data_IF_910203293718
#
_entry.id   IF_910203293718
#
_cell.length_a   1.000
_cell.length_b   1.000
_cell.length_c   1.000
_cell.angle_alpha   90.00
_cell.angle_beta   90.00
_cell.angle_gamma   90.00
#
_symmetry.space_group_name_H-M   'P 1'
#
loop_
_entity.id
_entity.type
_entity.pdbx_description
1 polymer ?
#
# COMPACT_ATOMS: atom_id res chain seq x y z
N UNK A 1 -18.42 6.04 1.58
CA UNK A 1 -19.06 4.57 1.14
C UNK A 1 -17.60 4.00 1.01
N UNK A 2 -16.68 4.16 1.20
CA UNK A 2 -15.29 3.63 1.55
C UNK A 2 -14.90 3.56 2.52
N UNK A 3 -14.94 4.46 3.28
CA UNK A 3 -14.72 4.61 4.93
C UNK A 3 -15.61 3.32 5.62
N UNK A 4 -16.84 3.25 5.47
CA UNK A 4 -17.84 2.13 5.60
C UNK A 4 -17.11 0.72 5.39
N UNK A 5 -17.36 0.27 4.19
CA UNK A 5 -16.90 -0.87 3.64
C UNK A 5 -15.13 -1.62 4.62
N UNK A 6 -14.78 -0.13 4.69
CA UNK A 6 -13.19 -0.71 5.75
C UNK A 6 -13.71 -0.74 6.76
N UNK A 7 -14.74 -0.33 7.31
CA UNK A 7 -14.99 -0.64 8.98
C UNK A 7 -16.04 -2.02 9.21
N UNK A 8 -16.19 -2.28 7.94
CA UNK A 8 -17.43 -3.60 7.97
C UNK A 8 -16.35 -4.95 7.55
N UNK A 9 -15.19 -4.65 7.15
CA UNK A 9 -14.03 -5.46 6.30
C UNK A 9 -14.61 -6.10 5.44
N UNK A 10 -15.54 -5.12 3.98
CA UNK A 10 -16.15 -5.69 3.35
C UNK A 10 -15.58 -5.57 2.08
N UNK A 11 -14.12 -6.24 1.78
CA UNK A 11 -12.91 -6.36 0.72
C UNK A 11 -13.69 -6.12 -0.41
N UNK A 12 -14.36 -7.47 -0.73
CA UNK A 12 -14.55 -7.19 -2.11
C UNK A 12 -15.62 -6.33 -2.58
N UNK A 13 -16.57 -5.98 -1.72
CA UNK A 13 -17.30 -4.53 -2.47
C UNK A 13 -16.51 -3.77 -2.77
N UNK A 14 -15.68 -2.90 -1.70
CA UNK A 14 -14.39 -2.19 -1.87
C UNK A 14 -13.64 -2.05 -3.08
N UNK A 15 -13.19 -3.18 -3.30
CA UNK A 15 -12.43 -3.50 -4.35
C UNK A 15 -12.92 -3.92 -5.25
N UNK A 16 -14.34 -4.04 -5.70
CA UNK A 16 -15.38 -3.91 -6.87
C UNK A 16 -15.76 -2.49 -7.37
N UNK A 17 -16.20 -1.53 -6.12
CA UNK A 17 -16.47 0.00 -6.46
C UNK A 17 -15.02 0.65 -6.55
N UNK A 18 -13.95 0.78 -6.50
CA UNK A 18 -12.85 0.66 -7.01
C UNK A 18 -12.10 0.85 -8.43
N UNK A 19 -11.88 -0.59 -8.88
CA UNK A 19 -11.79 -1.11 -9.72
C UNK A 19 -13.29 -1.38 -11.07
N UNK A 20 -13.97 -0.13 -11.01
CA UNK A 20 -14.96 -0.72 -12.14
C UNK A 20 -14.74 -0.45 -13.81
N UNK A 21 -14.56 -1.94 -14.45
CA UNK A 21 -14.60 -2.64 -15.65
C UNK A 21 -13.13 -2.30 -16.47
N UNK A 22 -12.49 -0.99 -16.58
CA UNK A 22 -11.30 -0.45 -16.83
C UNK A 22 -10.48 0.10 -16.14
N UNK A 23 -10.22 0.48 -14.81
CA UNK A 23 -9.54 1.18 -13.71
C UNK A 23 -8.53 0.22 -13.32
N UNK A 24 -6.83 0.66 -13.54
CA UNK A 24 -6.00 -0.15 -13.46
C UNK A 24 -5.60 1.06 -12.34
N UNK A 25 -4.19 0.05 -11.76
CA UNK A 25 -3.70 0.93 -10.96
C UNK A 25 -2.93 2.25 -11.47
N UNK A 26 -2.44 2.26 -12.73
CA UNK A 26 -2.08 3.35 -13.49
C UNK A 26 -2.79 4.56 -13.74
N UNK A 27 -4.30 4.01 -14.08
CA UNK A 27 -5.43 5.13 -14.52
C UNK A 27 -5.61 5.68 -12.42
N UNK A 28 -5.70 5.15 -11.35
CA UNK A 28 -5.56 5.94 -10.42
C UNK A 28 -4.49 6.61 -10.35
N UNK A 29 -3.09 6.80 -10.66
CA UNK A 29 -1.73 7.21 -10.56
C UNK A 29 -1.94 8.21 -11.45
N UNK A 30 -2.43 8.41 -12.55
CA UNK A 30 -3.08 9.60 -13.70
C UNK A 30 -3.37 10.68 -12.63
N UNK A 31 -4.65 10.90 -11.85
CA UNK A 31 -5.34 11.67 -11.12
C UNK A 31 -4.96 11.93 -9.56
N UNK A 32 -4.53 12.70 -9.49
CA UNK A 32 -4.27 13.31 -7.59
C UNK A 32 -5.24 13.26 -6.92
N UNK A 33 -6.24 13.33 -6.87
CA UNK A 33 -7.63 13.23 -5.97
C UNK A 33 -7.51 11.75 -6.35
N UNK A 34 -7.36 10.77 -7.10
CA UNK A 34 -7.96 9.38 -7.30
C UNK A 34 -6.64 8.59 -6.49
N UNK A 35 -5.05 9.50 -6.69
CA UNK A 35 -4.03 8.99 -6.06
C UNK A 35 -4.08 9.25 -4.19
N UNK A 36 -4.50 10.43 -3.90
CA UNK A 36 -5.16 10.30 -2.55
C UNK A 36 -5.91 9.76 -2.05
N UNK A 37 -7.10 9.86 -2.23
CA UNK A 37 -8.39 9.27 -1.92
C UNK A 37 -8.70 7.63 -2.13
N UNK A 38 -8.28 7.10 -3.41
CA UNK A 38 -8.41 5.40 -3.61
C UNK A 38 -7.75 5.30 -4.07
N UNK A 39 -6.25 5.45 -3.75
CA UNK A 39 -5.14 4.38 -3.89
C UNK A 39 -4.99 3.75 -2.16
N UNK A 40 -5.14 4.53 -1.33
CA UNK A 40 -5.18 3.62 -0.04
C UNK A 40 -5.69 2.55 0.54
N UNK A 41 -7.29 2.80 -0.35
CA UNK A 41 -8.67 1.48 0.09
C UNK A 41 -8.16 0.88 -1.00
N UNK A 42 -7.66 1.14 -2.45
CA UNK A 42 -7.20 0.24 -3.76
C UNK A 42 -6.29 -0.56 -3.03
N UNK A 43 -4.82 -0.54 -2.63
CA UNK A 43 -4.59 -0.90 -1.86
C UNK A 43 -4.44 -2.03 -0.71
N UNK A 44 -5.43 -1.27 0.53
CA UNK A 44 -5.68 -2.11 1.60
C UNK A 44 -6.53 -3.01 0.79
N UNK A 45 -7.06 -2.91 0.11
CA UNK A 45 -8.95 -4.01 -0.17
C UNK A 45 -8.20 -5.32 -0.69
N UNK A 46 -7.45 -4.81 -1.69
CA UNK A 46 -6.48 -5.73 -2.26
C UNK A 46 -5.56 -6.74 -1.79
N UNK A 47 -4.82 -5.96 -0.77
CA UNK A 47 -3.83 -6.79 0.01
C UNK A 47 -4.67 -7.63 0.95
N UNK A 48 -5.59 -7.10 1.74
CA UNK A 48 -6.41 -8.21 2.57
C UNK A 48 -7.04 -8.89 2.00
N UNK A 49 -7.46 -9.16 0.75
CA UNK A 49 -8.23 -10.08 0.10
C UNK A 49 -7.35 -11.43 -0.35
N UNK A 50 -5.86 -10.42 -1.07
CA UNK A 50 -4.74 -11.23 -0.84
C UNK A 50 -4.28 -12.32 0.34
N UNK A 51 -3.99 -11.33 1.71
CA UNK A 51 -4.44 -12.62 2.30
C UNK A 51 -5.28 -13.39 3.29
N UNK A 52 -6.35 -13.23 3.05
CA UNK A 52 -7.58 -13.44 4.19
C UNK A 52 -9.00 -14.06 3.10
N UNK A 53 -8.69 -13.34 1.77
CA UNK A 53 -9.52 -14.19 0.75
C UNK A 53 -9.72 -15.94 0.44
N UNK A 54 -10.33 -15.73 -0.35
CA UNK A 54 -10.64 -17.51 -1.30
C UNK A 54 -9.76 -17.30 -2.24
N UNK A 55 -9.40 -18.71 -2.05
CA UNK A 55 -8.64 -18.90 -3.92
C UNK A 55 -8.52 -17.87 -5.01
N UNK A 56 -10.08 -18.42 -4.98
CA UNK A 56 -10.45 -17.58 -6.24
C UNK A 56 -10.27 -15.96 -6.36
N UNK A 57 -10.63 -15.40 -4.65
CA UNK A 57 -10.50 -14.06 -4.88
C UNK A 57 -9.10 -13.55 -4.82
N UNK A 58 -7.63 -14.83 -4.62
CA UNK A 58 -6.25 -14.55 -4.87
C UNK A 58 -5.85 -13.66 -5.60
N UNK A 59 -6.12 -14.98 -6.59
CA UNK A 59 -6.20 -15.47 -8.21
C UNK A 59 -6.21 -13.94 -8.94
N UNK A 60 -7.68 -13.47 -8.45
CA UNK A 60 -7.81 -11.65 -9.09
C UNK A 60 -7.21 -10.74 -8.65
N UNK A 61 -6.21 -10.98 -7.76
CA UNK A 61 -5.59 -9.73 -6.79
C UNK A 61 -4.49 -9.93 -7.55
N UNK A 62 -4.00 -10.76 -8.93
CA UNK A 62 -2.53 -10.41 -9.31
C UNK A 62 -1.98 -9.11 -10.13
N UNK A 63 -3.22 -8.23 -10.28
CA UNK A 63 -3.06 -7.29 -10.46
C UNK A 63 -2.10 -6.12 -9.42
N UNK A 64 -2.37 -6.26 -8.15
CA UNK A 64 -1.28 -5.81 -7.14
C UNK A 64 -0.09 -6.40 -7.00
N UNK A 65 0.09 -7.64 -8.02
CA UNK A 65 1.45 -8.26 -7.50
C UNK A 65 1.76 -7.77 -9.05
N UNK A 66 1.75 -7.88 -9.83
CA UNK A 66 2.20 -7.16 -10.82
C UNK A 66 2.41 -5.59 -10.97
N UNK A 67 1.34 -5.18 -10.31
CA UNK A 67 1.91 -3.86 -9.98
C UNK A 67 3.26 -3.40 -8.78
N UNK A 68 3.49 -4.66 -7.91
CA UNK A 68 4.24 -4.23 -7.32
C UNK A 68 5.58 -4.69 -7.93
N UNK A 69 5.33 -6.23 -8.71
CA UNK A 69 7.24 -6.46 -9.36
C UNK A 69 7.39 -5.48 -10.82
N UNK A 70 6.02 -4.69 -10.96
CA UNK A 70 6.48 -3.46 -12.20
C UNK A 70 7.36 -2.37 -11.22
N UNK A 71 6.71 -2.24 -10.43
CA UNK A 71 8.16 -1.29 -9.31
C UNK A 71 9.44 -1.25 -9.15
N UNK A 72 9.32 -3.71 -9.00
CA UNK A 72 10.72 -3.66 -8.68
C UNK A 72 11.40 -4.00 -9.98
N UNK A 73 11.27 -4.09 -10.82
CA UNK A 73 11.93 -4.57 -12.17
C UNK A 73 12.87 -3.77 -13.02
N UNK A 74 12.70 -2.42 -12.90
CA UNK A 74 12.98 -1.47 -13.36
C UNK A 74 15.06 -1.10 -13.54
N UNK A 75 15.21 -2.51 -12.61
CA UNK A 75 17.01 -1.91 -12.01
C UNK A 75 17.65 -2.39 -13.37
N UNK A 76 16.91 -3.26 -14.50
CA UNK A 76 17.54 -3.20 -15.51
C UNK A 76 17.37 -2.77 -16.90
N UNK A 77 16.62 -1.69 -17.61
CA UNK A 77 16.81 -1.52 -18.72
C UNK A 77 16.87 0.28 -18.97
N UNK A 78 17.26 0.68 -19.77
CA UNK A 78 18.26 2.10 -19.93
C UNK A 78 16.84 3.42 -19.91
N UNK A 79 17.53 4.28 -19.66
CA UNK A 79 17.09 5.46 -19.44
C UNK A 79 15.63 5.76 -20.53
N UNK A 80 14.73 5.73 -20.72
CA UNK A 80 13.70 6.34 -21.54
C UNK A 80 12.35 6.94 -20.50
N UNK A 81 12.04 8.23 -20.73
CA UNK A 81 10.64 8.70 -19.94
C UNK A 81 10.13 8.01 -19.48
N UNK A 82 9.63 7.10 -18.97
CA UNK A 82 9.19 5.81 -18.44
C UNK A 82 10.04 5.39 -17.30
N UNK A 83 10.82 5.65 -17.46
CA UNK A 83 11.72 5.04 -16.25
C UNK A 83 11.80 5.87 -14.99
N UNK A 84 11.86 7.61 -15.18
CA UNK A 84 11.79 8.41 -14.46
C UNK A 84 10.25 8.56 -13.80
N UNK A 85 9.27 8.67 -14.53
CA UNK A 85 7.50 8.54 -13.85
C UNK A 85 7.47 7.15 -13.05
N UNK A 86 8.80 6.14 -13.54
CA UNK A 86 8.25 5.08 -12.86
C UNK A 86 9.00 4.98 -10.86
N UNK A 87 10.13 5.80 -11.28
CA UNK A 87 11.12 5.72 -10.06
C UNK A 87 10.37 6.95 -9.11
N UNK A 88 9.71 7.41 -9.53
CA UNK A 88 8.81 8.73 -8.79
C UNK A 88 7.77 7.37 -8.23
N UNK A 89 7.19 6.94 -9.19
CA UNK A 89 5.77 5.91 -8.43
C UNK A 89 6.48 5.44 -7.57
N UNK A 90 7.70 4.65 -7.43
CA UNK A 90 8.23 3.35 -6.19
C UNK A 90 8.51 4.37 -4.87
N UNK A 91 9.32 5.59 -5.37
CA UNK A 91 9.78 5.97 -3.99
C UNK A 91 8.13 6.68 -3.42
N UNK A 92 7.40 7.01 -4.04
CA UNK A 92 6.47 7.55 -3.61
C UNK A 92 5.92 6.53 -2.41
N UNK A 93 5.66 5.43 -3.63
CA UNK A 93 4.66 4.48 -3.03
C UNK A 93 5.69 3.65 -1.87
N UNK A 94 7.08 3.19 -1.59
CA UNK A 94 7.68 3.24 -0.89
C UNK A 94 7.75 4.17 0.46
N UNK A 95 7.62 5.09 -0.13
CA UNK A 95 7.70 6.35 1.19
C UNK A 95 6.01 6.23 1.92
N UNK A 96 4.77 6.01 1.68
CA UNK A 96 3.38 6.11 1.46
C UNK A 96 2.73 5.00 2.48
N UNK A 97 3.37 3.53 1.98
CA UNK A 97 3.16 2.73 2.26
C UNK A 97 4.02 1.52 2.09
N UNK A 98 5.16 1.58 3.25
CA UNK A 98 6.16 0.53 3.71
C UNK A 98 5.51 -0.95 4.57
N UNK A 99 4.60 -0.36 4.99
CA UNK A 99 3.61 -1.60 6.19
C UNK A 99 2.88 -2.55 5.15
N UNK A 100 2.42 -1.75 3.78
CA UNK A 100 1.65 -2.51 3.08
C UNK A 100 2.57 -3.72 2.07
N UNK A 101 3.51 -2.83 2.29
CA UNK A 101 5.44 -3.15 1.53
C UNK A 101 6.18 -4.95 2.36
N UNK A 102 5.78 -4.35 3.21
CA UNK A 102 6.46 -5.46 4.14
C UNK A 102 6.02 -6.38 4.18
N UNK A 103 4.59 -6.38 4.48
CA UNK A 103 3.49 -7.20 4.27
C UNK A 103 3.13 -8.28 3.37
N UNK A 104 3.32 -7.50 2.09
CA UNK A 104 3.36 -8.20 0.50
C UNK A 104 4.43 -9.02 0.24
N UNK A 105 6.08 -8.73 0.60
CA UNK A 105 7.18 -9.45 0.33
C UNK A 105 7.13 -10.62 1.66
N UNK A 106 6.40 -10.54 2.84
CA UNK A 106 5.82 -11.59 3.33
C UNK A 106 5.29 -12.26 3.03
N UNK A 107 3.81 -12.34 2.49
CA UNK A 107 3.16 -13.20 1.71
C UNK A 107 4.18 -13.98 0.25
N UNK A 108 4.81 -13.38 -0.20
CA UNK A 108 5.70 -13.60 -1.51
C UNK A 108 7.21 -14.68 -0.77
N UNK A 109 7.44 -14.54 0.78
CA UNK A 109 8.25 -15.05 1.07
C UNK A 109 9.89 -14.53 1.04
N UNK A 110 9.84 -13.66 0.35
CA UNK A 110 10.68 -12.77 0.43
C UNK A 110 11.07 -11.95 2.09
N UNK A 111 11.81 -12.73 3.09
CA UNK A 111 11.87 -12.22 4.29
C UNK A 111 13.06 -11.07 4.41
N UNK A 112 13.87 -11.00 3.62
CA UNK A 112 15.04 -9.98 3.52
C UNK A 112 14.53 -8.36 3.56
N UNK A 113 13.60 -8.31 2.00
CA UNK A 113 12.96 -7.45 1.71
C UNK A 113 11.71 -6.98 2.68
N UNK A 114 11.01 -7.66 3.22
CA UNK A 114 9.81 -7.56 4.46
C UNK A 114 10.68 -7.11 5.38
N UNK A 115 11.71 -7.45 6.18
CA UNK A 115 12.46 -7.49 7.11
C UNK A 115 13.03 -5.47 6.73
N UNK A 116 13.55 -5.60 5.75
CA UNK A 116 13.84 -4.01 5.57
C UNK A 116 12.57 -2.83 5.48
N UNK A 117 11.43 -3.03 4.82
CA UNK A 117 10.22 -2.19 4.73
C UNK A 117 9.76 -1.84 5.76
N UNK A 118 9.60 -3.15 7.11
CA UNK A 118 9.59 -3.30 8.37
C UNK A 118 10.31 -2.27 9.14
N UNK A 119 11.27 -2.14 9.19
CA UNK A 119 12.23 -1.33 9.74
C UNK A 119 12.33 0.31 8.89
N UNK A 120 12.12 0.27 7.45
CA UNK A 120 11.72 1.79 7.29
C UNK A 120 10.74 2.18 8.12
N UNK A 121 9.15 0.96 7.74
CA UNK A 121 8.19 2.09 8.78
C UNK A 121 8.48 1.87 9.73
N UNK A 122 9.24 2.01 10.83
CA UNK A 122 9.37 2.33 12.17
C UNK A 122 9.91 3.39 12.32
N UNK A 123 11.05 3.44 11.23
CA UNK A 123 11.32 4.84 11.31
C UNK A 123 10.63 5.83 10.82
N UNK A 124 10.01 5.64 9.25
CA UNK A 124 8.58 6.82 9.15
C UNK A 124 7.53 7.04 10.51
N UNK A 125 7.56 6.20 11.92
CA UNK A 125 6.62 6.15 12.51
C UNK A 125 7.28 7.51 13.30
N UNK A 126 8.83 6.78 13.45
CA UNK A 126 9.20 7.70 14.79
C UNK A 126 9.41 9.52 14.21
N UNK A 127 9.90 9.65 12.95
CA UNK A 127 9.34 10.70 12.43
C UNK A 127 8.44 11.62 12.64
N UNK A 128 7.43 11.12 11.77
CA UNK A 128 5.94 11.33 12.05
C UNK A 128 5.56 11.77 13.59
N UNK A 129 6.27 10.90 14.48
CA UNK A 129 5.56 11.09 16.42
C UNK A 129 6.24 11.89 16.34
N UNK A 130 7.49 12.57 16.13
CA UNK A 130 8.25 13.75 16.56
C UNK A 130 8.22 14.81 16.24
N UNK A 131 7.37 14.96 14.93
CA UNK A 131 6.77 16.11 14.19
C UNK A 131 5.06 16.09 14.71
N UNK A 132 4.95 15.72 15.47
CA UNK A 132 3.57 15.51 16.33
C UNK A 132 2.92 16.74 17.14
N UNK A 133 2.25 17.40 17.01
CA UNK A 133 2.54 18.56 18.26
C UNK A 133 1.57 17.78 19.11
N UNK A 134 2.02 17.87 20.61
CA UNK A 134 1.49 17.44 22.02
C UNK A 134 0.07 17.51 21.89
N UNK A 135 -0.67 18.59 21.74
CA UNK A 135 -1.98 19.12 21.74
C UNK A 135 -2.89 18.54 20.34
N UNK A 136 -2.36 17.84 19.90
CA UNK A 136 -2.95 17.02 18.75
C UNK A 136 -3.57 15.56 19.32
N UNK A 137 -4.57 15.40 20.15
CA UNK A 137 -4.66 14.19 21.55
C UNK A 137 -5.24 13.10 20.13
N UNK A 138 -6.09 13.55 19.17
CA UNK A 138 -6.40 12.48 18.10
C UNK A 138 -5.20 11.89 17.17
N UNK A 139 -4.36 12.52 16.64
CA UNK A 139 -2.96 12.57 16.02
C UNK A 139 -2.27 11.03 16.14
N UNK A 140 -2.17 11.91 17.99
CA UNK A 140 -1.36 11.10 18.91
C UNK A 140 -2.04 9.75 19.13
N UNK A 141 -3.51 9.71 19.34
CA UNK A 141 -3.93 8.18 19.35
C UNK A 141 -3.88 7.51 18.30
N UNK A 142 -4.30 8.15 17.54
CA UNK A 142 -4.44 7.23 16.08
C UNK A 142 -2.74 6.69 14.96
N UNK A 143 -2.03 7.79 15.50
CA UNK A 143 -0.83 7.19 15.17
C UNK A 143 -0.04 6.43 16.26
N UNK A 144 0.00 6.27 17.31
CA UNK A 144 0.51 5.04 18.57
C UNK A 144 0.19 3.73 18.07
N UNK A 145 -1.46 3.81 17.77
CA UNK A 145 -1.93 2.32 17.41
C UNK A 145 -1.31 1.70 16.32
N UNK A 146 -0.76 2.34 15.09
CA UNK A 146 0.16 1.79 14.42
C UNK A 146 1.24 0.84 14.70
N UNK A 147 1.88 1.36 15.96
CA UNK A 147 3.64 0.44 16.47
C UNK A 147 2.66 -1.14 16.67
N UNK A 148 1.85 -1.36 17.26
CA UNK A 148 1.47 -2.56 17.77
C UNK A 148 1.85 -3.59 15.99
N UNK A 149 0.86 -3.85 15.05
CA UNK A 149 1.30 -4.01 13.50
C UNK A 149 2.61 -3.98 12.94
N UNK A 150 3.66 -3.35 13.76
CA UNK A 150 4.79 -2.63 13.29
C UNK A 150 5.82 -3.96 13.56
N UNK A 151 4.92 -4.46 15.31
CA UNK A 151 6.00 -4.90 15.85
C UNK A 151 5.63 -6.75 15.55
N UNK A 152 4.46 -7.22 15.42
CA UNK A 152 3.69 -8.55 15.31
C UNK A 152 4.18 -8.75 13.74
N UNK A 153 4.54 -8.21 13.17
CA UNK A 153 4.48 -8.17 12.08
C UNK A 153 6.46 -8.62 11.59
#
# INVERSE_FOLDING_TARGET
MLNCCNQLNNWSIMSKHIFIANTTFDTLWSNAYQLNYLMPYAIRSKLKLLISGTEQEQLEQEGLCQFFNNLSSTTNLTPTSDTETTFVKRSYIEKQYPFELATYFLYQKDFDRSKYYIHYAKEQFLLRWSQLSRLSEYGRKTTIQLIQPYHEL
#
